data_IF_066736262015
#
_entry.id   IF_066736262015
#
_cell.length_a   1.000
_cell.length_b   1.000
_cell.length_c   1.000
_cell.angle_alpha   90.00
_cell.angle_beta   90.00
_cell.angle_gamma   90.00
#
_symmetry.space_group_name_H-M   'P 1'
#
loop_
_entity.id
_entity.type
_entity.pdbx_description
1 polymer ?
#
# COMPACT_ATOMS: atom_id res chain seq x y z
N UNK A 1 6.38 -21.10 0.74
CA UNK A 1 6.24 -19.88 -0.49
C UNK A 1 7.13 -18.92 0.04
N UNK A 2 8.10 -18.57 -1.10
CA UNK A 2 9.22 -17.75 -1.12
C UNK A 2 8.27 -15.98 -0.16
N UNK A 3 9.38 -15.71 0.66
CA UNK A 3 8.85 -14.26 0.59
C UNK A 3 8.24 -13.34 -0.45
N UNK A 4 7.69 -12.68 -0.69
CA UNK A 4 6.96 -12.29 -1.54
C UNK A 4 7.52 -11.24 -1.60
N UNK A 5 8.12 -9.94 -0.71
CA UNK A 5 9.41 -9.09 -0.75
C UNK A 5 10.42 -9.20 -1.53
N UNK A 6 11.10 -10.37 -1.25
CA UNK A 6 12.49 -10.77 -1.58
C UNK A 6 11.81 -11.41 -3.15
N UNK A 7 10.82 -11.90 -3.23
CA UNK A 7 10.72 -12.03 -4.67
C UNK A 7 10.11 -11.27 -5.95
N UNK A 8 9.93 -9.84 -5.12
CA UNK A 8 9.41 -8.47 -6.26
C UNK A 8 10.88 -8.01 -6.33
N UNK A 9 12.12 -8.19 -5.09
CA UNK A 9 13.11 -7.38 -5.61
C UNK A 9 14.15 -8.33 -6.47
N UNK A 10 13.44 -9.80 -6.53
CA UNK A 10 14.58 -10.59 -7.51
C UNK A 10 13.82 -9.85 -8.77
N UNK A 11 12.29 -10.00 -9.07
CA UNK A 11 11.94 -9.70 -10.00
C UNK A 11 12.60 -7.98 -11.34
N UNK A 12 12.27 -7.31 -9.63
CA UNK A 12 13.19 -5.91 -10.01
C UNK A 12 14.61 -5.54 -10.44
N UNK A 13 15.37 -6.74 -10.11
CA UNK A 13 16.84 -6.84 -9.99
C UNK A 13 16.68 -7.87 -11.76
N UNK A 14 15.90 -8.77 -12.56
CA UNK A 14 15.28 -9.02 -13.84
C UNK A 14 15.04 -7.94 -14.68
N UNK A 15 14.36 -7.30 -13.73
CA UNK A 15 13.84 -5.91 -15.02
C UNK A 15 15.54 -4.95 -15.08
N UNK A 16 16.15 -4.65 -14.10
CA UNK A 16 16.86 -4.23 -14.78
C UNK A 16 17.43 -2.92 -13.24
N UNK A 17 16.59 -3.20 -12.09
CA UNK A 17 17.05 -2.39 -11.16
C UNK A 17 17.37 -3.56 -10.15
N UNK A 18 18.79 -2.43 -9.91
CA UNK A 18 19.71 -3.25 -8.63
C UNK A 18 19.68 -2.51 -7.70
N UNK A 19 18.86 -2.00 -6.87
CA UNK A 19 18.92 -0.89 -5.82
C UNK A 19 19.72 -1.62 -4.96
N UNK A 20 20.44 -2.26 -5.13
CA UNK A 20 21.92 -2.24 -3.95
C UNK A 20 23.14 -2.07 -4.62
N UNK A 21 23.25 -1.97 -5.60
CA UNK A 21 23.91 -1.31 -7.11
C UNK A 21 23.96 0.52 -7.11
N UNK A 22 22.59 0.89 -6.95
CA UNK A 22 22.64 2.33 -7.01
C UNK A 22 22.77 3.34 -6.14
N UNK A 23 23.76 4.25 -6.23
CA UNK A 23 23.72 5.51 -5.65
C UNK A 23 22.66 5.97 -4.90
N UNK A 24 22.62 6.45 -4.06
CA UNK A 24 21.56 7.66 -3.02
C UNK A 24 21.20 8.58 -4.19
N UNK A 25 21.71 9.42 -5.18
CA UNK A 25 20.92 10.04 -5.68
C UNK A 25 19.62 9.27 -6.49
N UNK A 26 20.63 8.28 -7.00
CA UNK A 26 19.55 7.01 -8.63
C UNK A 26 18.36 6.63 -7.37
N UNK A 27 18.50 6.33 -6.19
CA UNK A 27 17.63 5.58 -5.30
C UNK A 27 16.12 6.90 -4.79
N UNK A 28 16.96 7.92 -4.51
CA UNK A 28 16.01 8.91 -4.18
C UNK A 28 15.34 9.04 -5.52
N UNK A 29 15.45 9.43 -6.81
CA UNK A 29 15.01 9.11 -8.19
C UNK A 29 13.87 8.34 -8.26
N UNK A 30 14.45 6.70 -8.11
CA UNK A 30 13.47 5.77 -8.49
C UNK A 30 12.28 5.91 -7.13
N UNK A 31 12.24 6.17 -6.26
CA UNK A 31 11.74 6.06 -5.39
C UNK A 31 10.63 7.15 -5.39
N UNK A 32 10.95 8.68 -5.95
CA UNK A 32 9.98 10.03 -6.66
C UNK A 32 9.29 9.20 -7.94
N UNK A 33 9.87 8.17 -8.79
CA UNK A 33 9.24 7.54 -9.77
C UNK A 33 8.14 6.71 -9.69
N UNK A 34 8.23 5.51 -8.05
CA UNK A 34 7.24 4.79 -7.75
C UNK A 34 6.47 5.82 -7.08
N UNK A 35 7.00 6.44 -6.65
CA UNK A 35 6.00 7.66 -5.63
C UNK A 35 4.59 7.82 -7.10
N UNK A 36 4.65 8.13 -8.25
CA UNK A 36 4.33 8.72 -9.25
C UNK A 36 3.48 7.52 -9.79
N UNK A 37 3.93 6.62 -9.75
CA UNK A 37 3.15 4.98 -10.50
C UNK A 37 2.57 4.95 -9.48
N UNK A 38 2.37 4.47 -7.73
CA UNK A 38 1.39 4.27 -7.18
C UNK A 38 0.83 5.15 -7.25
N UNK A 39 0.73 6.29 -7.75
CA UNK A 39 -0.38 7.51 -7.61
C UNK A 39 -1.27 7.18 -8.59
N UNK A 40 -0.38 6.55 -9.73
CA UNK A 40 -1.32 6.52 -10.85
C UNK A 40 -1.96 4.92 -10.82
N UNK A 41 -1.90 3.52 -10.15
CA UNK A 41 -2.51 2.72 -10.05
C UNK A 41 -3.09 2.83 -8.96
N UNK A 42 -3.04 3.55 -8.04
CA UNK A 42 -4.56 4.13 -7.19
C UNK A 42 -5.48 4.72 -8.19
N UNK A 43 -5.02 5.51 -9.41
CA UNK A 43 -6.11 5.92 -9.66
C UNK A 43 -6.71 4.90 -10.84
N UNK A 44 -5.90 3.65 -11.15
CA UNK A 44 -6.86 2.30 -12.28
C UNK A 44 -7.80 1.60 -11.20
N UNK A 45 -6.81 1.54 -9.46
CA UNK A 45 -7.83 0.88 -8.65
C UNK A 45 -9.13 1.64 -8.21
N UNK A 46 -9.19 2.75 -8.02
CA UNK A 46 -10.21 3.69 -8.12
C UNK A 46 -11.34 3.92 -8.97
N UNK A 47 -10.80 3.18 -10.51
CA UNK A 47 -11.79 2.85 -11.58
C UNK A 47 -12.79 1.79 -11.52
N UNK A 48 -12.29 0.84 -10.57
CA UNK A 48 -12.58 -0.23 -10.33
C UNK A 48 -13.47 -0.15 -9.07
N UNK A 49 -13.91 0.34 -8.49
CA UNK A 49 -14.53 0.89 -7.14
C UNK A 49 -15.93 2.11 -7.83
N UNK A 50 -15.53 1.90 -9.11
CA UNK A 50 -16.47 3.05 -9.79
C UNK A 50 -17.14 4.32 -9.32
N UNK A 51 -16.34 5.50 -8.52
CA UNK A 51 -16.40 6.64 -7.73
C UNK A 51 -17.76 7.56 -8.32
N UNK A 52 -17.82 7.77 -9.56
CA UNK A 52 -18.62 8.44 -10.41
C UNK A 52 -19.65 9.41 -9.81
N UNK A 53 -20.19 10.07 -8.86
CA UNK A 53 -21.34 10.48 -8.30
C UNK A 53 -22.88 10.91 -9.11
N UNK A 54 -22.34 10.95 -10.20
CA UNK A 54 -23.74 11.07 -10.69
C UNK A 54 -24.47 9.67 -11.56
N UNK A 55 -23.93 8.62 -11.16
CA UNK A 55 -24.08 7.22 -11.41
C UNK A 55 -25.01 7.06 -9.88
N UNK A 56 -26.74 6.71 -9.93
CA UNK A 56 -26.65 5.51 -8.81
C UNK A 56 -25.96 4.51 -8.68
N UNK A 57 -25.29 4.45 -7.11
CA UNK A 57 -24.78 3.42 -6.14
C UNK A 57 -25.02 2.01 -6.94
N UNK A 58 -26.27 1.82 -7.08
CA UNK A 58 -26.33 0.31 -7.64
C UNK A 58 -26.33 0.40 -9.26
N UNK A 59 -26.23 1.03 -10.07
CA UNK A 59 -25.58 0.99 -11.40
C UNK A 59 -24.30 0.49 -11.15
N UNK A 60 -23.47 0.99 -10.48
CA UNK A 60 -21.92 1.10 -10.11
C UNK A 60 -21.47 -0.50 -9.51
N UNK A 61 -21.05 -1.45 -10.74
CA UNK A 61 -20.70 -2.34 -10.59
C UNK A 61 -19.28 -2.75 -10.07
N UNK A 62 -19.14 -3.27 -9.31
CA UNK A 62 -17.47 -3.85 -8.93
C UNK A 62 -16.80 -5.19 -9.54
N UNK A 63 -16.16 -4.68 -9.42
CA UNK A 63 -15.13 -5.96 -10.70
C UNK A 63 -14.12 -6.54 -9.73
N UNK A 64 -14.32 -7.65 -8.81
CA UNK A 64 -13.43 -7.92 -7.86
C UNK A 64 -11.99 -7.84 -8.30
N UNK A 65 -12.24 -9.15 -9.26
CA UNK A 65 -10.96 -9.57 -10.05
C UNK A 65 -9.70 -8.41 -10.53
N UNK A 66 -10.46 -7.40 -10.94
CA UNK A 66 -9.74 -6.52 -11.79
C UNK A 66 -9.23 -5.71 -10.11
N UNK A 67 -10.16 -5.29 -9.20
CA UNK A 67 -9.55 -4.28 -8.62
C UNK A 67 -8.64 -5.22 -7.33
N UNK A 68 -8.25 -6.92 -7.25
CA UNK A 68 -7.65 -7.14 -6.81
C UNK A 68 -6.04 -7.18 -7.45
N UNK A 69 -6.22 -7.15 -8.82
CA UNK A 69 -4.90 -7.20 -10.00
C UNK A 69 -4.37 -5.57 -9.73
N UNK A 70 -5.04 -4.53 -9.54
CA UNK A 70 -4.81 -3.16 -9.13
C UNK A 70 -4.09 -2.95 -8.11
N UNK A 71 -4.85 -3.49 -6.68
CA UNK A 71 -4.33 -3.54 -5.81
C UNK A 71 -2.86 -4.28 -5.13
N UNK A 72 -2.65 -5.47 -6.41
CA UNK A 72 -1.36 -5.42 -6.25
C UNK A 72 -0.23 -4.80 -6.89
N UNK A 73 -1.01 -4.31 -7.63
CA UNK A 73 -0.02 -3.07 -8.73
C UNK A 73 0.15 -2.21 -7.64
N UNK A 74 -0.43 -1.69 -6.90
CA UNK A 74 -0.41 -0.37 -5.67
C UNK A 74 0.80 -1.24 -4.72
N UNK A 75 0.88 -2.62 -4.28
CA UNK A 75 1.45 -3.42 -3.43
C UNK A 75 2.91 -3.16 -4.24
N UNK A 76 3.02 -3.68 -5.30
CA UNK A 76 4.78 -3.94 -6.06
C UNK A 76 5.00 -2.21 -5.83
N UNK A 77 4.23 -1.46 -6.14
CA UNK A 77 4.91 0.14 -5.98
C UNK A 77 5.22 0.81 -4.55
N UNK A 78 4.62 0.13 -3.81
CA UNK A 78 4.92 0.73 -2.74
C UNK A 78 6.15 -0.59 -1.46
N UNK A 79 5.98 -1.77 -2.11
CA UNK A 79 7.61 -2.47 -1.87
C UNK A 79 8.77 -1.84 -2.51
N UNK A 80 8.67 -1.29 -3.62
CA UNK A 80 10.15 -0.91 -4.74
C UNK A 80 10.08 0.60 -4.23
N UNK A 81 9.37 1.47 -3.25
CA UNK A 81 10.01 2.27 -2.26
C UNK A 81 10.51 2.15 -1.98
N UNK A 82 10.11 0.87 -0.03
CA UNK A 82 11.17 0.62 0.68
C UNK A 82 12.21 -0.13 -0.10
N UNK A 83 12.42 -0.87 -1.07
CA UNK A 83 13.74 -1.27 -1.60
C UNK A 83 14.88 0.51 -2.19
N UNK A 84 14.13 0.96 -3.28
CA UNK A 84 14.56 2.26 -3.20
C UNK A 84 15.34 2.94 -1.92
N UNK A 85 14.13 3.25 -1.01
CA UNK A 85 14.90 3.74 0.22
C UNK A 85 15.96 2.18 1.07
N UNK A 86 16.02 1.19 0.14
CA UNK A 86 17.12 0.67 0.55
C UNK A 86 16.85 -0.18 1.92
N UNK A 87 15.41 -0.32 2.02
CA UNK A 87 15.18 -1.30 3.34
C UNK A 87 15.41 -2.48 2.97
N UNK A 88 15.79 -3.48 4.08
CA UNK A 88 15.11 -5.01 3.66
C UNK A 88 14.06 -5.59 3.64
N UNK A 89 13.83 -6.98 2.88
CA UNK A 89 12.71 -7.56 3.59
C UNK A 89 12.13 -7.66 5.08
N UNK A 90 13.22 -8.07 6.08
CA UNK A 90 12.81 -8.60 7.17
C UNK A 90 12.72 -6.99 8.11
N UNK A 91 13.64 -6.05 8.08
CA UNK A 91 13.09 -4.53 8.13
C UNK A 91 11.82 -4.17 7.90
N UNK A 92 11.28 -4.40 6.86
CA UNK A 92 9.71 -3.79 6.29
C UNK A 92 8.88 -4.80 6.87
N UNK A 93 9.56 -6.08 6.83
CA UNK A 93 8.27 -7.11 7.67
C UNK A 93 8.53 -6.47 8.90
N UNK A 94 9.34 -6.49 10.41
CA UNK A 94 9.38 -6.12 11.30
C UNK A 94 8.40 -4.50 11.77
N UNK A 95 8.85 -3.61 10.94
CA UNK A 95 8.18 -2.62 10.92
C UNK A 95 6.39 -2.65 10.61
N UNK A 96 6.37 -3.51 10.02
CA UNK A 96 4.60 -4.12 9.71
C UNK A 96 3.94 -4.28 11.32
N UNK A 97 5.08 -5.33 11.85
CA UNK A 97 4.26 -6.19 12.92
C UNK A 97 4.47 -5.65 14.22
N UNK A 98 5.62 -4.42 14.22
CA UNK A 98 5.83 -3.47 15.28
C UNK A 98 4.43 -2.38 15.43
N UNK A 99 4.29 -2.03 14.14
CA UNK A 99 2.92 -1.07 14.17
C UNK A 99 1.74 -1.52 14.14
N UNK A 100 1.75 -2.82 13.60
CA UNK A 100 -0.06 -3.78 14.15
C UNK A 100 0.32 -3.80 15.91
N UNK A 101 1.02 -4.96 16.37
CA UNK A 101 1.39 -4.34 17.77
C UNK A 101 0.60 -3.09 18.71
N UNK A 102 1.56 -2.43 17.83
CA UNK A 102 0.94 -0.75 18.81
C UNK A 102 -0.70 -0.68 18.71
N UNK A 103 -0.87 -0.77 17.29
CA UNK A 103 -2.25 -0.06 17.27
C UNK A 103 -3.48 -1.09 18.11
N UNK A 104 -2.68 -2.55 18.21
CA UNK A 104 -3.67 -3.42 18.84
C UNK A 104 -3.74 -3.10 20.11
N UNK A 105 -2.37 -2.91 20.65
CA UNK A 105 -2.59 -1.95 21.81
C UNK A 105 -3.07 -0.97 22.80
N UNK A 106 -3.35 -0.31 21.10
CA UNK A 106 -4.32 1.25 21.49
C UNK A 106 -5.80 0.60 21.46
N UNK A 107 -6.16 -0.57 20.70
CA UNK A 107 -7.48 -0.97 20.78
C UNK A 107 -8.02 -1.72 21.67
N UNK A 108 -7.00 -2.30 22.79
CA UNK A 108 -6.72 -2.82 23.82
C UNK A 108 -7.74 -1.92 25.39
N UNK A 109 -6.61 -0.68 25.17
CA UNK A 109 -6.77 0.40 25.59
C UNK A 109 -7.82 1.20 25.55
N UNK A 110 -8.93 1.44 24.86
CA UNK A 110 -9.89 1.83 24.18
C UNK A 110 -9.63 2.66 23.18
N UNK A 111 -8.80 2.67 22.22
CA UNK A 111 -8.61 3.75 21.34
C UNK A 111 -9.55 2.96 20.20
N UNK A 112 -10.89 2.45 20.32
CA UNK A 112 -11.51 1.96 19.12
C UNK A 112 -12.77 2.53 18.57
N UNK A 113 -13.15 2.26 17.42
CA UNK A 113 -14.12 2.89 17.01
C UNK A 113 -15.79 2.08 17.23
N UNK A 114 -15.82 1.83 18.61
CA UNK A 114 -16.86 1.16 19.09
C UNK A 114 -18.27 1.87 19.58
N UNK A 115 -19.35 1.49 19.37
CA UNK A 115 -20.68 2.48 18.98
C UNK A 115 -21.07 3.53 20.23
N UNK A 116 -20.47 3.42 21.93
CA UNK A 116 -20.62 4.03 22.65
C UNK A 116 -19.33 5.36 22.33
N UNK A 117 -18.43 5.60 21.97
CA UNK A 117 -17.89 6.65 21.90
C UNK A 117 -18.35 7.37 20.31
N UNK A 118 -18.93 6.52 19.67
CA UNK A 118 -19.65 7.24 18.26
C UNK A 118 -21.02 8.44 18.69
N UNK A 119 -21.59 7.99 20.45
CA UNK A 119 -22.79 8.98 20.80
C UNK A 119 -21.92 9.92 21.61
N UNK A 120 -20.90 10.37 21.59
CA UNK A 120 -20.42 11.26 22.42
C UNK A 120 -19.77 12.44 21.59
N UNK A 121 -19.30 12.14 20.17
CA UNK A 121 -19.19 12.92 18.97
C UNK A 121 -20.18 13.89 18.39
N UNK A 122 -21.54 13.35 18.53
CA UNK A 122 -22.52 13.82 18.05
C UNK A 122 -23.23 15.00 18.68
N UNK A 123 -22.78 16.07 18.69
CA UNK A 123 -23.51 17.22 18.43
C UNK A 123 -23.74 17.86 17.04
N UNK A 124 -25.09 17.62 16.81
CA UNK A 124 -25.36 18.26 15.55
C UNK A 124 -25.26 17.63 14.04
#
# INVERSE_FOLDING_TARGET
>A
MKDTIEAIKVYQKRLGYDFDAMSLPERMQSFRNYMAALIVEQGELATEVQWKPWRKISSQKFNKRKALLEWADCYFFLIDQGLALGFKADEMKESVHHKLSVNLQRIESGYNNTKEERRQDGTE
#
